data_IF_396261625556
#
_entry.id   IF_396261625556
#
_cell.length_a   1.000
_cell.length_b   1.000
_cell.length_c   1.000
_cell.angle_alpha   90.00
_cell.angle_beta   90.00
_cell.angle_gamma   90.00
#
_symmetry.space_group_name_H-M   'P 1'
#
loop_
_entity.id
_entity.type
_entity.pdbx_description
1 polymer ?
#
# COMPACT_ATOMS: atom_id res chain seq x y z
N UNK A 1 -31.08 -6.52 -60.92
CA UNK A 1 -30.13 -6.24 -61.27
C UNK A 1 -29.52 -5.56 -59.43
N UNK A 2 -29.77 -6.76 -58.50
CA UNK A 2 -29.33 -6.10 -57.23
C UNK A 2 -28.21 -6.44 -57.05
N UNK A 3 -26.71 -5.78 -56.56
CA UNK A 3 -25.57 -5.74 -56.52
C UNK A 3 -25.72 -6.26 -54.68
N UNK A 4 -25.23 -6.85 -54.46
CA UNK A 4 -25.02 -7.36 -52.46
C UNK A 4 -23.77 -6.79 -52.54
N UNK A 5 -23.55 -5.75 -51.59
CA UNK A 5 -22.60 -5.41 -51.11
C UNK A 5 -22.66 -6.25 -49.32
N UNK A 6 -21.20 -7.14 -49.97
CA UNK A 6 -21.22 -7.84 -49.11
C UNK A 6 -19.79 -7.67 -47.89
N UNK A 7 -20.72 -6.77 -46.78
CA UNK A 7 -20.08 -6.87 -45.60
C UNK A 7 -19.15 -7.07 -45.04
N UNK A 8 -17.64 -7.55 -44.98
CA UNK A 8 -16.88 -7.96 -44.16
C UNK A 8 -16.67 -7.95 -42.90
N UNK A 9 -16.59 -8.98 -42.02
CA UNK A 9 -17.09 -8.57 -40.34
C UNK A 9 -16.12 -9.50 -39.83
N UNK A 10 -14.96 -8.51 -39.48
CA UNK A 10 -13.63 -8.61 -38.25
C UNK A 10 -12.80 -7.28 -38.22
N UNK A 11 -13.13 -6.46 -37.35
CA UNK A 11 -12.65 -5.80 -36.83
C UNK A 11 -12.65 -5.02 -35.47
N UNK A 12 -12.77 -6.15 -34.31
CA UNK A 12 -13.33 -5.95 -33.20
C UNK A 12 -11.50 -5.29 -32.33
N UNK A 13 -11.84 -3.71 -32.36
CA UNK A 13 -11.12 -3.83 -31.99
C UNK A 13 -11.17 -4.15 -30.33
N UNK A 14 -9.87 -4.79 -29.63
CA UNK A 14 -10.33 -5.25 -28.17
C UNK A 14 -10.64 -4.26 -27.49
N UNK A 15 -11.87 -3.54 -26.96
CA UNK A 15 -11.64 -2.40 -25.68
C UNK A 15 -10.92 -3.13 -24.33
N UNK A 16 -10.03 -1.91 -23.85
CA UNK A 16 -8.83 -2.87 -22.69
C UNK A 16 -10.46 -2.77 -21.45
N UNK A 17 -10.22 -4.14 -21.41
CA UNK A 17 -11.43 -4.51 -19.98
C UNK A 17 -10.54 -3.64 -19.19
N UNK A 18 -12.02 -3.20 -18.46
CA UNK A 18 -11.87 -2.03 -16.98
C UNK A 18 -10.58 -2.90 -16.36
N UNK A 19 -9.39 -2.53 -15.62
CA UNK A 19 -8.67 -3.24 -14.93
C UNK A 19 -9.28 -3.02 -13.80
N UNK A 20 -9.98 -4.12 -13.04
CA UNK A 20 -10.58 -4.37 -11.85
C UNK A 20 -9.38 -4.37 -10.57
N UNK A 21 -10.24 -2.96 -10.07
CA UNK A 21 -9.13 -2.70 -8.75
C UNK A 21 -9.96 -4.03 -7.45
N UNK A 22 -9.25 -4.94 -6.72
CA UNK A 22 -9.73 -5.37 -6.23
C UNK A 22 -8.99 -5.43 -4.47
N UNK A 23 -9.45 -5.54 -3.58
CA UNK A 23 -9.62 -5.60 -2.34
C UNK A 23 -8.84 -6.04 -1.16
N UNK A 24 -7.63 -6.32 -0.99
CA UNK A 24 -7.12 -7.21 -0.23
C UNK A 24 -8.03 -6.98 1.52
N UNK A 25 -8.52 -7.11 2.36
CA UNK A 25 -8.68 -7.36 3.54
C UNK A 25 -7.82 -8.57 4.48
N UNK A 26 -6.98 -7.83 5.32
CA UNK A 26 -6.28 -9.30 6.09
C UNK A 26 -7.12 -9.50 7.48
N UNK A 27 -7.75 -10.32 7.61
CA UNK A 27 -7.85 -10.71 9.64
C UNK A 27 -6.93 -11.41 10.22
N UNK A 28 -6.70 -10.60 11.58
CA UNK A 28 -5.84 -11.40 12.72
C UNK A 28 -6.25 -12.43 12.92
N UNK A 29 -7.21 -12.68 12.86
CA UNK A 29 -7.87 -14.07 13.86
C UNK A 29 -7.85 -15.21 13.06
N UNK A 30 -7.92 -15.03 11.67
CA UNK A 30 -7.80 -16.39 10.82
C UNK A 30 -7.12 -16.09 9.77
N UNK A 31 -5.96 -17.24 9.83
CA UNK A 31 -4.65 -17.25 9.03
C UNK A 31 -5.69 -17.34 7.38
N UNK A 32 -6.12 -16.13 7.29
CA UNK A 32 -7.19 -16.06 6.02
C UNK A 32 -7.10 -14.79 5.57
N UNK A 33 -7.04 -14.31 4.29
CA UNK A 33 -7.67 -12.95 4.00
C UNK A 33 -8.44 -13.18 2.75
N UNK A 34 -9.60 -11.69 2.97
CA UNK A 34 -10.71 -11.58 2.15
C UNK A 34 -10.59 -11.02 1.02
N UNK A 35 -10.29 -11.64 -0.41
CA UNK A 35 -10.26 -10.97 -1.33
C UNK A 35 -11.56 -10.19 -2.23
N UNK A 36 -12.02 -9.18 -2.42
CA UNK A 36 -13.17 -8.49 -2.47
C UNK A 36 -13.07 -7.70 -4.31
N UNK A 37 -13.78 -7.96 -4.98
CA UNK A 37 -14.11 -7.18 -6.06
C UNK A 37 -15.14 -6.47 -6.07
N UNK A 38 -15.20 -5.00 -6.51
CA UNK A 38 -15.62 -3.93 -6.44
C UNK A 38 -16.90 -3.92 -7.24
N UNK A 39 -16.57 -4.81 -7.94
CA UNK A 39 -17.70 -5.03 -9.49
C UNK A 39 -18.67 -6.18 -9.28
N UNK A 40 -18.40 -6.99 -8.47
CA UNK A 40 -19.48 -7.89 -7.51
C UNK A 40 -19.91 -7.91 -6.11
N UNK A 41 -20.67 -6.69 -6.16
CA UNK A 41 -21.32 -6.30 -5.36
C UNK A 41 -21.73 -7.63 -4.66
N UNK A 42 -21.49 -8.29 -3.08
CA UNK A 42 -22.02 -8.65 -2.26
C UNK A 42 -21.04 -10.27 -2.39
N UNK A 43 -19.89 -10.34 -3.41
CA UNK A 43 -19.07 -11.62 -3.28
C UNK A 43 -17.98 -11.29 -2.56
N UNK A 44 -17.22 -12.47 -1.94
CA UNK A 44 -16.15 -11.72 -0.91
C UNK A 44 -15.80 -13.29 -1.01
N UNK A 45 -14.40 -13.26 -1.52
CA UNK A 45 -13.61 -14.63 -2.03
C UNK A 45 -12.53 -15.09 -0.88
N UNK A 46 -12.34 -16.21 0.06
CA UNK A 46 -11.76 -15.87 0.85
C UNK A 46 -10.26 -17.18 0.50
N UNK A 47 -9.06 -16.33 0.69
CA UNK A 47 -7.75 -17.23 0.09
C UNK A 47 -7.99 -18.50 0.35
N UNK A 48 -8.23 -18.95 1.31
CA UNK A 48 -8.48 -20.66 1.46
C UNK A 48 -9.46 -21.61 0.22
N UNK A 49 -10.17 -20.50 -0.25
CA UNK A 49 -11.16 -20.81 -1.52
C UNK A 49 -10.30 -21.08 -2.55
N UNK A 50 -9.27 -20.13 -2.86
CA UNK A 50 -8.25 -19.94 -3.61
C UNK A 50 -7.27 -21.38 -3.49
N UNK A 51 -6.95 -22.15 -2.61
CA UNK A 51 -6.12 -22.82 -2.53
C UNK A 51 -4.93 -22.73 -1.65
N UNK A 52 -4.48 -21.61 -1.21
CA UNK A 52 -3.77 -20.56 -0.74
C UNK A 52 -3.22 -21.27 0.38
N UNK A 53 -1.88 -21.60 0.77
CA UNK A 53 -1.54 -22.13 1.91
C UNK A 53 -1.89 -20.99 3.09
N UNK A 54 -1.95 -22.07 4.92
CA UNK A 54 -2.52 -20.96 5.94
C UNK A 54 -1.28 -20.23 5.40
N UNK A 55 -1.66 -18.69 6.23
CA UNK A 55 -0.60 -17.60 6.00
C UNK A 55 -1.31 -16.71 6.16
N UNK A 56 -0.22 -15.18 6.56
CA UNK A 56 -0.65 -13.98 6.71
C UNK A 56 -0.01 -13.28 5.59
N UNK A 57 -1.21 -12.09 4.98
CA UNK A 57 -0.58 -11.26 3.72
C UNK A 57 -0.21 -9.97 4.54
N UNK A 58 0.97 -9.75 3.85
CA UNK A 58 1.72 -8.83 4.36
C UNK A 58 1.90 -7.51 3.42
N UNK A 59 1.98 -7.59 1.86
CA UNK A 59 2.31 -6.91 0.67
C UNK A 59 1.97 -7.78 -0.57
N UNK A 60 1.46 -6.36 -1.41
CA UNK A 60 1.21 -7.14 -2.71
C UNK A 60 2.16 -6.27 -4.41
N UNK A 61 1.97 -6.61 -4.63
CA UNK A 61 2.65 -6.12 -5.85
C UNK A 61 2.45 -6.96 -7.66
N UNK A 62 1.50 -6.50 -8.02
CA UNK A 62 0.89 -6.45 -8.89
C UNK A 62 0.30 -8.04 -8.96
N UNK A 63 0.44 -9.29 -9.90
CA UNK A 63 -0.22 -10.42 -9.34
C UNK A 63 0.46 -11.23 -8.25
N UNK A 64 1.13 -10.98 -7.82
CA UNK A 64 1.86 -11.56 -6.43
C UNK A 64 1.44 -10.68 -5.14
N UNK A 65 1.74 -11.72 -4.09
CA UNK A 65 1.80 -11.69 -2.56
C UNK A 65 2.74 -12.00 -1.84
N UNK A 66 2.88 -11.27 -0.77
CA UNK A 66 4.24 -11.33 0.41
C UNK A 66 3.52 -11.71 1.41
N UNK A 67 3.48 -13.12 1.73
CA UNK A 67 2.91 -14.31 2.92
C UNK A 67 4.45 -14.31 3.56
N UNK A 68 3.39 -14.76 4.79
CA UNK A 68 4.50 -15.61 6.18
C UNK A 68 3.35 -16.97 6.68
N UNK A 69 3.99 -17.43 6.83
CA UNK A 69 3.61 -19.00 7.74
C UNK A 69 3.29 -18.18 9.27
N UNK A 70 1.86 -18.83 9.95
CA UNK A 70 1.24 -18.66 11.18
C UNK A 70 2.43 -18.13 12.48
N UNK A 71 4.12 -18.50 11.79
CA UNK A 71 4.79 -18.13 12.81
C UNK A 71 5.90 -16.96 12.58
N UNK A 72 5.12 -16.21 10.82
CA UNK A 72 6.15 -15.20 10.60
C UNK A 72 7.95 -15.79 10.58
N UNK A 73 8.32 -16.91 10.38
CA UNK A 73 9.69 -17.14 9.73
C UNK A 73 10.01 -17.55 9.14
N UNK A 74 9.04 -17.99 8.13
CA UNK A 74 9.26 -18.07 6.56
C UNK A 74 7.99 -17.31 5.83
N UNK A 75 8.98 -16.77 5.01
CA UNK A 75 8.56 -16.03 3.65
C UNK A 75 8.58 -16.64 2.17
N UNK A 76 7.21 -15.75 1.72
CA UNK A 76 7.13 -16.55 0.68
C UNK A 76 6.59 -15.57 -0.79
N UNK A 77 6.77 -15.69 -1.75
CA UNK A 77 5.94 -14.88 -2.83
C UNK A 77 4.79 -15.88 -3.76
N UNK A 78 3.80 -15.65 -3.31
CA UNK A 78 2.78 -16.63 -4.51
C UNK A 78 2.24 -15.57 -5.70
N UNK A 79 2.06 -15.85 -6.68
CA UNK A 79 1.41 -15.57 -7.30
C UNK A 79 -0.17 -15.75 -7.76
N UNK A 80 -1.58 -15.61 -6.92
CA UNK A 80 -2.67 -16.40 -6.73
C UNK A 80 -3.09 -16.43 -7.96
N UNK A 81 -3.11 -16.41 -9.20
CA UNK A 81 -3.36 -16.80 -10.66
C UNK A 81 -3.04 -17.88 -10.69
N UNK A 82 -1.88 -18.27 -10.54
CA UNK A 82 -0.99 -19.06 -11.56
C UNK A 82 -0.54 -20.51 -10.33
N UNK A 83 -0.59 -19.75 -8.38
CA UNK A 83 -0.31 -20.91 -7.75
C UNK A 83 1.72 -21.14 -7.97
N UNK A 84 2.21 -20.16 -8.96
CA UNK A 84 3.52 -20.28 -7.96
C UNK A 84 4.23 -19.61 -7.93
N UNK A 85 4.91 -20.32 -6.57
CA UNK A 85 5.42 -19.99 -4.86
C UNK A 85 7.05 -19.67 -5.12
N UNK A 86 7.60 -18.92 -4.70
CA UNK A 86 9.19 -18.59 -4.51
C UNK A 86 9.22 -18.23 -3.27
N UNK A 87 9.88 -19.40 -2.85
CA UNK A 87 10.27 -19.05 -1.35
C UNK A 87 11.50 -18.17 -1.05
N UNK A 88 11.60 -17.00 -0.11
CA UNK A 88 12.13 -16.38 0.17
C UNK A 88 13.49 -16.71 1.50
N UNK A 89 14.55 -16.37 1.41
CA UNK A 89 15.74 -16.67 2.61
C UNK A 89 14.93 -16.70 4.37
N UNK A 90 14.84 -17.74 4.73
CA UNK A 90 14.54 -18.24 6.24
C UNK A 90 14.61 -16.79 7.03
N UNK A 91 13.82 -16.21 7.57
CA UNK A 91 13.88 -15.32 8.93
C UNK A 91 14.78 -15.19 9.96
N UNK A 92 15.03 -16.45 10.04
CA UNK A 92 15.76 -16.82 11.18
C UNK A 92 16.93 -17.00 11.12
N UNK A 93 17.51 -16.72 9.90
CA UNK A 93 19.08 -16.74 9.32
C UNK A 93 19.79 -15.44 9.75
N UNK A 94 18.86 -14.65 9.35
CA UNK A 94 19.14 -13.17 9.94
C UNK A 94 19.99 -12.46 11.01
N UNK A 95 19.25 -13.75 12.36
CA UNK A 95 19.72 -13.03 13.89
C UNK A 95 20.88 -13.81 14.18
N UNK A 96 21.23 -14.57 13.70
CA UNK A 96 22.70 -15.52 14.47
C UNK A 96 22.41 -16.02 15.96
N UNK A 97 20.92 -15.48 16.44
CA UNK A 97 20.42 -15.60 17.85
C UNK A 97 20.91 -17.44 18.34
N UNK A 98 21.15 -18.06 19.33
CA UNK A 98 21.02 -19.01 20.03
C UNK A 98 19.57 -18.95 19.95
N UNK A 99 19.06 -20.46 19.84
CA UNK A 99 17.81 -20.79 19.94
C UNK A 99 17.04 -20.01 21.57
N UNK A 100 16.64 -18.96 21.17
CA UNK A 100 15.83 -18.54 22.38
C UNK A 100 14.35 -19.05 22.69
N UNK A 101 14.13 -19.34 23.73
CA UNK A 101 12.89 -20.51 24.11
C UNK A 101 11.41 -20.30 23.14
N UNK A 102 10.73 -20.48 22.85
CA UNK A 102 9.69 -20.67 22.19
C UNK A 102 8.67 -19.82 22.54
N UNK A 103 9.02 -19.38 23.75
CA UNK A 103 8.07 -18.17 24.24
C UNK A 103 8.02 -16.38 23.76
N UNK A 104 9.30 -16.31 23.27
CA UNK A 104 9.56 -14.72 22.67
C UNK A 104 9.02 -14.62 20.84
N UNK A 105 8.15 -15.41 20.37
CA UNK A 105 8.04 -15.49 19.02
C UNK A 105 7.31 -14.10 18.66
N UNK A 106 6.23 -13.42 19.38
CA UNK A 106 5.28 -12.12 19.44
C UNK A 106 6.49 -11.48 19.04
N UNK A 107 7.91 -11.51 19.07
CA UNK A 107 8.81 -10.54 18.79
C UNK A 107 9.33 -10.76 17.19
N UNK A 108 9.02 -11.10 15.97
CA UNK A 108 8.97 -11.44 14.48
C UNK A 108 8.30 -10.86 14.01
N UNK A 109 7.63 -9.79 14.14
CA UNK A 109 6.72 -9.66 13.59
C UNK A 109 7.46 -8.47 11.92
N UNK A 110 7.09 -8.81 10.61
CA UNK A 110 7.84 -8.37 9.61
C UNK A 110 6.84 -6.80 9.80
N UNK A 111 7.56 -5.81 10.09
CA UNK A 111 6.89 -4.55 9.95
C UNK A 111 7.16 -3.78 8.61
N UNK A 112 5.75 -3.22 8.24
CA UNK A 112 5.94 -2.12 6.54
C UNK A 112 6.82 -2.89 5.49
N UNK A 113 6.01 -4.17 5.25
CA UNK A 113 6.77 -5.01 3.84
C UNK A 113 6.57 -4.17 2.77
N UNK A 114 7.81 -4.33 2.04
CA UNK A 114 7.24 -4.10 0.66
C UNK A 114 7.73 -4.87 -0.18
N UNK A 115 6.60 -5.38 -1.40
CA UNK A 115 7.26 -6.09 -2.97
C UNK A 115 7.01 -5.42 -3.50
N UNK A 116 8.10 -6.15 -4.43
CA UNK A 116 8.14 -5.58 -5.81
C UNK A 116 8.20 -6.97 -6.44
N UNK A 117 7.94 -7.45 -8.06
CA UNK A 117 8.07 -8.20 -8.68
C UNK A 117 7.99 -7.60 -10.42
N UNK A 118 8.93 -8.10 -10.91
CA UNK A 118 8.54 -8.01 -12.58
C UNK A 118 7.79 -9.14 -12.81
N UNK A 119 6.80 -9.02 -13.23
CA UNK A 119 6.08 -10.13 -13.77
C UNK A 119 6.51 -11.32 -14.99
N UNK A 120 7.47 -10.18 -15.44
CA UNK A 120 7.82 -11.11 -17.11
C UNK A 120 9.40 -12.00 -16.54
N UNK A 121 9.84 -11.43 -15.96
CA UNK A 121 11.30 -11.94 -15.64
C UNK A 121 11.18 -12.90 -14.53
N UNK A 122 10.45 -12.64 -13.43
CA UNK A 122 10.23 -13.23 -11.84
C UNK A 122 10.99 -12.51 -10.97
N UNK A 123 12.22 -11.53 -11.60
CA UNK A 123 12.73 -10.83 -10.97
C UNK A 123 12.05 -10.28 -9.81
N UNK A 124 12.37 -10.13 -8.31
CA UNK A 124 11.81 -9.40 -7.13
C UNK A 124 12.31 -8.89 -6.03
N UNK A 125 12.41 -8.08 -5.62
CA UNK A 125 12.63 -7.22 -4.23
C UNK A 125 12.12 -7.25 -3.31
N UNK A 126 12.62 -8.07 -2.12
CA UNK A 126 11.64 -7.86 -0.93
C UNK A 126 12.40 -7.19 0.48
N UNK A 127 11.38 -6.72 0.60
CA UNK A 127 12.07 -5.29 1.77
C UNK A 127 11.14 -5.44 3.03
N UNK A 128 12.34 -5.52 4.50
CA UNK A 128 10.85 -5.10 5.28
C UNK A 128 11.73 -4.81 6.66
N UNK A 129 11.11 -4.27 7.48
CA UNK A 129 12.02 -3.80 8.80
C UNK A 129 12.36 -5.05 9.97
N UNK A 130 13.39 -5.64 10.40
CA UNK A 130 13.90 -6.24 11.16
C UNK A 130 14.05 -5.30 12.61
N UNK A 131 12.83 -5.60 13.50
CA UNK A 131 13.06 -4.92 14.37
C UNK A 131 13.22 -3.43 14.62
N UNK A 132 14.17 -2.57 15.58
CA UNK A 132 14.99 -1.77 16.04
C UNK A 132 16.22 -1.46 15.09
N UNK A 133 17.03 -2.83 14.22
CA UNK A 133 18.00 -2.88 14.00
C UNK A 133 17.93 -1.72 12.58
N UNK A 134 17.48 -2.83 11.46
CA UNK A 134 17.58 -2.31 10.52
C UNK A 134 16.75 -2.45 9.21
N UNK A 135 16.10 -1.87 8.47
CA UNK A 135 15.67 -2.98 7.08
C UNK A 135 16.64 -3.71 6.28
N UNK A 136 15.80 -4.87 5.88
CA UNK A 136 16.52 -6.04 4.87
C UNK A 136 16.32 -6.06 3.73
N UNK A 137 16.79 -6.34 2.94
CA UNK A 137 16.28 -6.52 1.72
C UNK A 137 17.13 -8.28 1.43
N UNK A 138 16.15 -8.90 0.07
CA UNK A 138 16.49 -10.01 -0.63
C UNK A 138 15.94 -9.90 -2.09
N UNK A 139 17.32 -10.34 -2.95
CA UNK A 139 16.76 -10.09 -4.22
C UNK A 139 16.56 -11.73 -4.89
N UNK A 140 15.86 -11.81 -6.30
CA UNK A 140 16.37 -12.87 -6.89
C UNK A 140 17.93 -13.31 -6.77
N UNK A 141 17.87 -14.72 -6.30
CA UNK A 141 19.70 -15.54 -6.05
C UNK A 141 20.12 -15.41 -4.38
N UNK A 142 19.45 -14.07 -4.10
CA UNK A 142 20.07 -13.96 -2.77
C UNK A 142 19.14 -15.10 -1.71
N UNK A 143 20.62 -15.71 -1.03
CA UNK A 143 20.24 -16.84 -0.01
C UNK A 143 20.47 -16.28 1.75
N UNK A 144 20.47 -15.07 1.33
CA UNK A 144 20.46 -14.57 2.98
C UNK A 144 19.14 -12.92 2.67
N UNK A 145 19.07 -12.29 3.59
CA UNK A 145 18.53 -11.16 4.12
C UNK A 145 20.11 -10.04 3.81
N UNK A 146 19.80 -8.94 3.25
CA UNK A 146 20.86 -8.07 3.45
C UNK A 146 20.56 -6.23 4.38
N UNK A 147 21.30 -6.34 4.84
CA UNK A 147 20.97 -5.31 5.69
C UNK A 147 21.25 -3.61 4.92
N UNK A 148 20.32 -2.86 5.31
CA UNK A 148 20.17 -1.37 4.58
C UNK A 148 21.02 -0.89 5.85
N UNK A 149 22.18 -0.15 5.86
CA UNK A 149 22.65 0.52 6.96
C UNK A 149 22.25 1.94 7.35
N UNK A 150 22.43 2.53 8.49
CA UNK A 150 21.38 3.46 8.81
C UNK A 150 19.72 3.55 8.58
N UNK A 151 19.03 2.82 8.99
CA UNK A 151 17.64 2.37 8.52
C UNK A 151 16.96 1.68 10.39
N UNK A 152 17.46 2.02 10.89
CA UNK A 152 17.04 1.49 12.83
C UNK A 152 15.79 2.49 12.57
N UNK A 153 15.81 3.53 12.66
CA UNK A 153 14.68 4.78 13.01
C UNK A 153 13.40 4.61 11.56
N UNK A 154 13.87 3.62 10.71
CA UNK A 154 12.45 3.34 10.02
C UNK A 154 11.20 3.21 9.91
N UNK A 155 10.26 3.81 9.70
CA UNK A 155 8.84 4.73 9.86
C UNK A 155 7.89 3.54 8.95
N UNK A 156 8.33 4.77 7.59
CA UNK A 156 7.76 4.32 6.19
C UNK A 156 8.80 4.23 5.37
N UNK A 157 8.44 2.98 4.57
CA UNK A 157 9.44 2.73 3.22
C UNK A 157 8.41 2.49 2.04
N UNK A 158 8.78 3.23 0.73
CA UNK A 158 7.97 2.55 -0.38
C UNK A 158 9.21 2.58 -1.25
N UNK A 159 9.01 1.24 -2.49
CA UNK A 159 10.18 0.94 -3.40
C UNK A 159 9.55 1.02 -4.94
N UNK A 160 10.38 2.17 -5.54
CA UNK A 160 9.94 2.47 -7.18
C UNK A 160 11.18 2.48 -8.12
N UNK A 161 10.85 2.65 -9.00
CA UNK A 161 12.06 2.77 -10.17
C UNK A 161 13.53 2.35 -9.69
N UNK A 162 13.31 0.94 -9.47
CA UNK A 162 14.59 0.92 -8.55
C UNK A 162 15.56 1.50 -7.62
N UNK A 163 14.84 2.37 -6.80
CA UNK A 163 14.89 3.67 -5.23
C UNK A 163 14.41 3.18 -4.59
N UNK A 164 14.76 2.80 -3.27
CA UNK A 164 13.87 2.92 -2.25
C UNK A 164 14.16 4.13 -1.53
N UNK A 165 12.58 4.26 -0.62
CA UNK A 165 12.24 5.70 -0.42
C UNK A 165 11.70 5.62 0.74
N UNK A 166 12.97 5.95 2.66
CA UNK A 166 12.55 5.88 3.55
C UNK A 166 11.96 6.92 4.21
N UNK A 167 10.96 7.16 5.35
CA UNK A 167 10.90 7.97 6.57
C UNK A 167 11.09 7.39 7.51
N UNK A 168 11.97 8.12 8.33
CA UNK A 168 11.74 7.82 9.70
C UNK A 168 11.04 8.65 10.40
N UNK A 169 11.03 7.79 11.99
CA UNK A 169 10.36 8.78 12.99
C UNK A 169 10.99 9.99 13.33
N UNK A 170 11.78 10.55 12.68
CA UNK A 170 12.43 12.04 13.05
C UNK A 170 12.04 13.15 11.79
N UNK A 171 11.40 12.59 10.98
CA UNK A 171 11.25 13.12 9.53
C UNK A 171 12.26 13.32 8.82
N UNK A 172 13.15 12.49 8.94
CA UNK A 172 14.19 12.41 7.79
C UNK A 172 14.02 11.60 6.51
N UNK A 173 13.82 12.04 5.49
CA UNK A 173 13.39 11.15 4.28
C UNK A 173 15.09 10.61 3.37
N UNK A 174 15.45 9.49 3.60
CA UNK A 174 16.87 9.18 2.42
C UNK A 174 16.28 8.03 1.50
N UNK A 175 16.70 7.88 0.40
CA UNK A 175 16.38 7.48 -0.87
C UNK A 175 17.88 7.13 -1.35
N UNK A 176 17.83 5.72 -1.31
CA UNK A 176 18.92 4.68 -1.39
C UNK A 176 18.67 4.31 -3.00
N UNK A 177 19.37 3.76 -3.89
CA UNK A 177 19.63 3.26 -5.27
C UNK A 177 20.07 1.47 -4.90
N UNK A 178 19.16 0.90 -4.96
CA UNK A 178 19.39 -0.62 -4.96
C UNK A 178 20.10 -1.60 -6.34
N UNK A 179 20.44 -0.23 -7.64
CA UNK A 179 21.09 -0.48 -8.60
C UNK A 179 22.67 -1.44 -8.73
N UNK A 180 23.38 -1.28 -7.68
CA UNK A 180 24.69 -1.97 -7.48
C UNK A 180 24.46 -2.87 -6.85
N UNK A 181 25.77 -3.78 -6.45
CA UNK A 181 25.79 -4.80 -5.18
C UNK A 181 25.11 -4.43 -3.87
N UNK A 182 26.01 -3.20 -3.52
CA UNK A 182 25.51 -2.39 -2.07
C UNK A 182 24.35 -1.11 -2.08
N UNK A 183 23.36 -1.09 -1.72
CA UNK A 183 22.26 0.26 -1.18
C UNK A 183 23.72 1.22 -1.04
N UNK A 184 23.14 2.10 -2.31
CA UNK A 184 23.87 3.75 -2.41
C UNK A 184 23.02 4.71 -1.69
N UNK A 185 23.08 5.21 -0.42
CA UNK A 185 22.31 6.97 0.14
C UNK A 185 22.87 7.98 -1.39
N UNK A 186 21.86 7.74 -1.91
CA UNK A 186 21.63 9.05 -3.13
C UNK A 186 21.30 10.39 -2.67
N UNK A 187 20.12 10.46 -1.40
CA UNK A 187 19.32 11.81 -1.24
C UNK A 187 19.25 11.19 0.29
N UNK A 188 19.41 13.13 1.30
CA UNK A 188 18.82 13.41 2.31
C UNK A 188 18.13 14.06 2.46
N UNK A 189 16.72 14.72 2.92
CA UNK A 189 16.27 15.98 3.85
C UNK A 189 15.63 15.57 4.75
N UNK A 190 15.54 16.58 5.56
CA UNK A 190 14.42 16.64 6.36
C UNK A 190 13.32 17.07 6.42
N UNK A 191 12.28 16.45 6.36
CA UNK A 191 10.77 16.89 6.83
C UNK A 191 10.21 17.44 7.90
N UNK A 192 9.42 18.66 7.98
CA UNK A 192 8.80 18.74 9.29
C UNK A 192 7.93 17.54 9.86
N UNK A 193 7.67 17.09 11.04
CA UNK A 193 7.37 16.30 11.99
C UNK A 193 5.97 16.83 12.55
N UNK A 194 5.35 16.26 13.14
CA UNK A 194 4.01 17.23 14.05
C UNK A 194 5.03 17.52 15.43
N UNK A 195 5.60 16.56 15.75
CA UNK A 195 6.79 16.98 16.80
C UNK A 195 7.66 18.38 16.90
N UNK A 196 8.06 18.37 15.82
CA UNK A 196 9.27 19.70 15.04
C UNK A 196 8.39 20.68 14.68
N UNK A 197 7.40 20.59 14.19
CA UNK A 197 6.19 21.59 13.76
C UNK A 197 6.53 22.80 15.28
N UNK A 198 6.80 24.08 15.02
CA UNK A 198 6.21 25.08 15.85
C UNK A 198 4.71 25.50 16.09
N UNK A 199 4.18 24.83 17.04
CA UNK A 199 2.74 25.04 16.82
C UNK A 199 2.01 26.30 16.49
N UNK A 200 1.39 26.15 15.49
CA UNK A 200 1.02 27.59 14.42
C UNK A 200 0.11 27.86 15.14
N UNK A 201 0.08 28.79 16.46
CA UNK A 201 -0.77 29.34 17.16
C UNK A 201 -2.37 29.62 16.24
N UNK A 202 -1.96 30.58 15.19
CA UNK A 202 -2.46 31.40 14.10
C UNK A 202 -3.95 30.57 13.65
N UNK A 203 -3.36 29.52 13.31
CA UNK A 203 -4.40 28.23 12.42
C UNK A 203 -5.10 27.53 13.55
N UNK A 204 -4.68 27.09 14.74
CA UNK A 204 -4.81 26.32 15.64
C UNK A 204 -6.19 27.27 16.88
N UNK A 205 -5.64 28.15 17.01
CA UNK A 205 -6.41 29.21 18.02
C UNK A 205 -7.95 29.16 17.46
N UNK A 206 -8.19 29.48 16.41
CA UNK A 206 -10.03 28.98 16.13
C UNK A 206 -10.82 28.07 16.43
N UNK A 207 -10.59 27.04 17.01
CA UNK A 207 -10.83 25.72 17.67
C UNK A 207 -10.83 24.75 18.40
N UNK A 208 -10.41 25.44 19.25
CA UNK A 208 -9.88 25.02 20.84
C UNK A 208 -10.65 23.67 21.38
N UNK A 209 -12.25 23.60 21.04
CA UNK A 209 -13.37 22.94 21.35
C UNK A 209 -12.98 21.56 20.57
N UNK A 210 -12.41 21.33 19.49
CA UNK A 210 -12.20 20.51 18.35
C UNK A 210 -11.14 20.12 17.33
N UNK A 211 -9.60 20.23 18.08
CA UNK A 211 -8.88 20.46 16.87
C UNK A 211 -8.65 19.54 16.00
N UNK A 212 -7.46 19.38 15.18
CA UNK A 212 -7.47 18.08 14.32
C UNK A 212 -6.41 17.38 14.78
N UNK A 213 -6.93 16.02 15.07
CA UNK A 213 -5.62 15.07 15.55
C UNK A 213 -4.90 14.35 14.43
N UNK A 214 -3.69 14.30 14.59
CA UNK A 214 -2.60 13.60 13.48
C UNK A 214 -3.01 11.70 13.66
N UNK A 215 -3.09 11.19 12.79
CA UNK A 215 -3.36 9.93 12.59
C UNK A 215 -1.90 8.99 11.90
N UNK A 216 -1.48 9.81 10.90
CA UNK A 216 -0.31 8.72 10.58
C UNK A 216 0.55 9.65 9.24
N UNK A 217 1.82 9.87 9.52
CA UNK A 217 2.84 10.44 8.28
C UNK A 217 3.13 9.22 6.72
N UNK A 218 3.21 8.93 5.77
CA UNK A 218 3.60 8.21 4.71
C UNK A 218 4.06 9.53 3.89
N UNK A 219 5.16 8.46 2.97
CA UNK A 219 6.24 9.00 1.85
C UNK A 219 5.01 8.16 0.74
N UNK A 220 4.96 9.05 -0.51
CA UNK A 220 4.45 9.20 -1.82
C UNK A 220 4.92 9.39 -2.41
N UNK A 221 5.15 8.24 -4.22
CA UNK A 221 6.37 8.94 -4.68
C UNK A 221 5.22 8.66 -5.85
N UNK A 222 5.32 9.51 -6.41
CA UNK A 222 4.35 10.06 -7.55
C UNK A 222 4.94 9.61 -9.13
N UNK A 223 3.92 9.09 -10.35
CA UNK A 223 4.03 8.76 -11.10
C UNK A 223 5.49 9.00 -11.62
N UNK A 224 5.47 10.38 -11.84
CA UNK A 224 6.58 11.19 -12.47
C UNK A 224 8.05 11.25 -11.43
N UNK A 225 7.70 10.34 -10.34
CA UNK A 225 9.04 10.14 -9.58
C UNK A 225 9.12 11.16 -8.33
N UNK A 226 8.62 12.44 -8.44
CA UNK A 226 8.19 13.54 -7.33
C UNK A 226 8.20 12.60 -5.87
N UNK A 227 9.06 13.21 -5.31
CA UNK A 227 8.42 12.68 -3.20
C UNK A 227 7.89 13.53 -2.70
N UNK A 228 6.66 12.94 -2.18
CA UNK A 228 5.76 13.89 -1.15
C UNK A 228 5.64 13.09 0.23
N UNK A 229 5.60 14.15 1.17
CA UNK A 229 5.39 13.66 2.73
C UNK A 229 3.95 13.75 2.87
N UNK A 230 2.83 12.83 3.20
CA UNK A 230 1.36 13.07 3.24
C UNK A 230 0.94 12.76 4.77
N UNK A 231 0.46 13.82 5.28
CA UNK A 231 -0.15 13.53 6.66
C UNK A 231 -1.69 13.23 6.71
N UNK A 232 -2.00 12.33 7.38
CA UNK A 232 -3.26 11.97 7.70
C UNK A 232 -4.06 12.14 8.84
N UNK A 233 -5.18 13.19 8.81
CA UNK A 233 -5.79 13.78 9.85
C UNK A 233 -7.44 13.60 10.21
N UNK A 234 -7.42 13.98 11.91
CA UNK A 234 -8.55 13.34 11.72
C UNK A 234 -9.55 14.06 12.78
N UNK A 235 -10.88 14.74 12.77
CA UNK A 235 -11.70 14.66 14.01
C UNK A 235 -12.80 14.51 14.15
N UNK A 236 -13.85 14.55 15.68
CA UNK A 236 -14.68 14.01 15.46
C UNK A 236 -15.90 14.92 15.35
N UNK A 237 -16.75 14.76 15.11
CA UNK A 237 -17.96 15.53 14.46
C UNK A 237 -18.91 15.39 15.93
N UNK A 238 -19.17 16.02 16.76
CA UNK A 238 -20.16 15.90 17.87
C UNK A 238 -21.02 16.34 17.25
N UNK A 239 -22.45 15.42 17.28
CA UNK A 239 -23.82 15.47 16.98
C UNK A 239 -24.70 15.87 18.33
N UNK A 240 -25.38 16.91 18.29
CA UNK A 240 -26.02 17.88 19.63
C UNK A 240 -27.13 16.78 20.06
N UNK A 241 -27.47 15.43 19.18
CA UNK A 241 -28.73 14.57 19.18
C UNK A 241 -28.70 13.38 19.53
N UNK A 242 -27.11 12.49 19.77
CA UNK A 242 -27.22 11.59 20.02
C UNK A 242 -25.85 11.28 21.00
N UNK A 243 -25.64 10.66 21.98
CA UNK A 243 -24.41 10.77 22.42
C UNK A 243 -23.83 9.56 22.28
N UNK A 244 -24.54 8.68 20.90
CA UNK A 244 -23.37 7.67 20.92
C UNK A 244 -22.47 6.97 19.61
N UNK A 245 -22.81 8.25 18.75
CA UNK A 245 -22.53 7.70 17.53
C UNK A 245 -20.97 9.10 16.90
N UNK A 246 -19.91 9.05 17.40
CA UNK A 246 -18.74 10.21 17.21
C UNK A 246 -18.63 10.03 15.49
N UNK A 247 -19.34 10.88 14.83
CA UNK A 247 -18.59 10.37 13.21
C UNK A 247 -16.87 10.94 13.42
N UNK A 248 -16.51 10.43 12.35
CA UNK A 248 -15.06 11.13 11.95
C UNK A 248 -14.67 11.84 10.93
N UNK A 249 -14.59 12.50 10.82
CA UNK A 249 -14.20 13.72 9.27
C UNK A 249 -12.43 13.17 9.27
N UNK A 250 -12.19 13.32 8.56
CA UNK A 250 -10.63 12.94 7.69
C UNK A 250 -10.97 14.33 6.89
N UNK A 251 -9.01 14.46 6.99
CA UNK A 251 -8.42 15.49 6.18
C UNK A 251 -6.92 15.30 5.83
N UNK A 252 -6.47 16.08 4.59
CA UNK A 252 -4.66 15.24 4.22
C UNK A 252 -4.15 16.70 4.10
N UNK A 253 -2.77 16.79 4.27
CA UNK A 253 -1.85 17.70 4.24
C UNK A 253 -0.66 16.82 3.02
N UNK A 254 -0.52 17.69 2.21
CA UNK A 254 -0.11 16.73 0.86
C UNK A 254 1.48 17.73 0.79
N UNK A 255 2.92 17.80 1.14
CA UNK A 255 4.07 18.59 0.69
C UNK A 255 4.81 17.54 -0.01
N UNK A 256 5.29 18.44 -1.16
CA UNK A 256 6.45 18.41 -1.70
C UNK A 256 8.03 18.09 -0.89
N UNK A 257 8.41 16.72 -1.04
CA UNK A 257 10.29 17.09 -0.01
C UNK A 257 11.09 17.33 -1.81
N UNK A 258 11.36 18.72 -0.93
CA UNK A 258 12.39 19.34 -1.97
C UNK A 258 13.56 18.81 -2.61
N UNK A 259 13.89 18.76 -3.70
CA UNK A 259 15.29 17.85 -3.85
C UNK A 259 16.73 18.73 -3.80
N UNK A 260 16.42 19.89 -2.70
CA UNK A 260 17.83 20.42 -2.21
C UNK A 260 17.39 21.53 -1.10
N UNK A 261 18.60 21.11 -0.14
CA UNK A 261 18.07 21.77 1.11
C UNK A 261 17.83 20.94 2.21
N UNK A 262 18.75 21.18 3.37
CA UNK A 262 18.14 20.75 4.52
C UNK A 262 17.18 20.66 5.41
N UNK A 263 16.55 22.14 5.26
CA UNK A 263 15.57 23.05 5.54
C UNK A 263 14.82 23.83 5.05
N UNK A 264 14.19 23.63 4.19
CA UNK A 264 13.66 24.23 2.91
C UNK A 264 11.73 24.49 3.54
N UNK A 265 11.25 25.62 2.49
CA UNK A 265 9.66 26.02 3.13
C UNK A 265 8.59 25.18 2.73
N UNK A 266 8.10 25.00 3.66
CA UNK A 266 7.09 23.98 3.37
C UNK A 266 6.05 24.45 1.64
N UNK A 267 5.99 23.80 0.76
CA UNK A 267 5.62 23.92 -0.60
C UNK A 267 4.18 22.72 -0.43
N UNK A 268 3.15 23.26 0.18
CA UNK A 268 2.13 22.29 0.24
C UNK A 268 1.40 22.38 -1.15
N UNK A 269 1.25 21.00 -1.70
CA UNK A 269 0.50 20.90 -3.04
C UNK A 269 -1.31 21.09 -2.72
N UNK A 270 -1.67 21.64 -3.69
CA UNK A 270 -3.30 21.67 -3.37
C UNK A 270 -3.82 20.65 -4.48
N UNK A 271 -3.06 20.24 -5.38
CA UNK A 271 -3.57 19.29 -6.91
C UNK A 271 -2.43 18.04 -6.87
N UNK A 272 -3.05 16.92 -7.57
CA UNK A 272 -2.09 15.84 -8.04
C UNK A 272 -2.27 15.78 -9.04
N UNK A 273 -2.93 16.89 -10.43
CA UNK A 273 -2.76 16.62 -11.47
C UNK A 273 -4.10 15.59 -11.88
N UNK A 274 -3.53 14.63 -12.45
CA UNK A 274 -3.98 13.83 -13.69
C UNK A 274 -4.11 12.71 -12.53
N UNK A 275 -3.16 12.23 -11.26
CA UNK A 275 -3.27 11.23 -10.66
C UNK A 275 -3.57 11.07 -9.19
N UNK A 276 -4.08 9.85 -9.04
CA UNK A 276 -4.90 9.18 -7.92
C UNK A 276 -3.81 8.56 -6.63
N UNK A 277 -3.92 9.06 -5.30
CA UNK A 277 -3.02 8.23 -4.66
C UNK A 277 -3.66 7.24 -3.90
N UNK A 278 -2.79 6.25 -3.53
CA UNK A 278 -2.88 5.17 -2.72
C UNK A 278 -2.10 5.44 -1.86
N UNK A 279 -2.94 6.11 -0.65
CA UNK A 279 -1.81 6.02 0.33
C UNK A 279 -1.46 5.03 1.28
N UNK A 280 -2.49 4.00 1.06
CA UNK A 280 -1.23 2.75 1.81
C UNK A 280 -0.29 1.99 1.23
N UNK A 281 -0.37 2.02 -0.30
CA UNK A 281 0.57 1.65 -1.08
C UNK A 281 2.12 2.56 -1.15
N UNK A 282 1.44 4.17 -0.46
CA UNK A 282 3.15 5.04 -0.89
C UNK A 282 3.15 5.37 -2.48
N UNK A 283 2.03 5.12 -3.12
CA UNK A 283 2.70 5.84 -4.07
C UNK A 283 0.96 6.43 -5.54
N UNK A 284 1.39 6.57 -6.69
CA UNK A 284 0.57 7.26 -7.42
C UNK A 284 0.15 6.21 -8.57
N UNK A 285 -1.04 6.54 -9.22
CA UNK A 285 -1.51 5.99 -10.67
C UNK A 285 -1.77 7.24 -11.40
N UNK A 286 -1.87 6.98 -12.73
CA UNK A 286 -2.67 7.95 -13.33
C UNK A 286 -3.93 7.65 -13.41
N UNK A 287 -4.98 8.90 -13.28
CA UNK A 287 -6.66 9.17 -12.88
C UNK A 287 -6.68 8.55 -14.89
N UNK A 288 -7.17 7.67 -15.10
CA UNK A 288 -8.18 7.20 -16.34
C UNK A 288 -9.32 6.61 -16.72
N UNK A 289 -10.39 7.38 -17.08
CA UNK A 289 -11.80 6.49 -16.75
C UNK A 289 -12.14 5.07 -17.27
N UNK A 290 -10.41 4.76 -17.84
CA UNK A 290 -10.66 3.31 -18.39
C UNK A 290 -10.10 2.68 -17.18
N UNK A 291 -9.11 2.90 -16.45
CA UNK A 291 -8.47 2.31 -14.68
C UNK A 291 -9.63 2.54 -13.81
N UNK A 292 -10.72 3.52 -13.67
CA UNK A 292 -11.91 4.11 -13.05
C UNK A 292 -11.41 4.72 -11.70
N UNK A 293 -9.75 5.31 -11.83
CA UNK A 293 -9.05 5.83 -10.35
C UNK A 293 -10.27 7.55 -10.76
N UNK A 294 -10.63 8.46 -9.57
CA UNK A 294 -10.62 9.30 -9.59
C UNK A 294 -9.46 10.35 -9.55
N UNK A 295 -9.13 11.50 -10.57
CA UNK A 295 -8.27 11.77 -10.68
C UNK A 295 -8.56 13.58 -9.42
N UNK A 296 -6.93 13.64 -8.81
CA UNK A 296 -7.05 14.10 -8.29
C UNK A 296 -7.58 13.90 -6.50
N UNK A 297 -7.47 12.86 -6.37
CA UNK A 297 -8.23 11.85 -5.15
C UNK A 297 -6.98 10.84 -4.81
N UNK A 298 -7.85 10.84 -2.98
CA UNK A 298 -6.63 9.80 -2.07
C UNK A 298 -7.80 9.15 -1.61
N UNK A 299 -7.11 7.53 -2.06
CA UNK A 299 -7.74 6.65 -1.44
C UNK A 299 -6.89 5.87 -0.02
N UNK A 300 -8.11 6.03 0.56
CA UNK A 300 -6.89 5.34 2.09
C UNK A 300 -8.06 3.67 1.83
N UNK A 301 -7.75 3.02 3.42
CA UNK A 301 -8.31 2.32 3.98
C UNK A 301 -8.87 3.42 5.39
N UNK A 302 -9.76 3.25 5.74
CA UNK A 302 -10.39 3.26 7.76
C UNK A 302 -10.40 1.97 8.28
N UNK A 303 -10.38 1.66 9.23
CA UNK A 303 -10.35 0.62 10.42
C UNK A 303 -11.06 1.36 11.52
N UNK A 304 -11.97 0.78 11.85
CA UNK A 304 -12.92 0.64 13.61
C UNK A 304 -12.51 -0.61 13.87
N UNK A 305 -13.23 -1.14 15.58
CA UNK A 305 -13.03 -2.49 15.71
C UNK A 305 -14.38 -3.13 15.06
N UNK A 306 -15.29 -2.51 14.34
CA UNK A 306 -16.30 -3.29 13.56
C UNK A 306 -16.59 -3.07 12.41
N UNK A 307 -16.03 -2.07 11.45
CA UNK A 307 -15.90 -0.93 10.23
C UNK A 307 -14.77 -1.12 9.73
N UNK A 308 -14.11 -1.87 8.59
CA UNK A 308 -13.61 -1.80 7.35
C UNK A 308 -13.64 -1.37 6.08
N UNK A 309 -13.46 -0.41 5.45
CA UNK A 309 -13.33 0.22 4.44
C UNK A 309 -12.44 1.09 3.76
N UNK A 310 -12.84 1.61 2.69
CA UNK A 310 -12.01 2.83 1.62
C UNK A 310 -13.09 3.54 1.78
N UNK A 311 -12.47 4.60 1.47
CA UNK A 311 -12.78 5.90 1.63
C UNK A 311 -11.96 6.69 0.40
N UNK A 312 -12.17 7.72 -0.60
CA UNK A 312 -12.21 8.25 -1.12
C UNK A 312 -12.11 9.90 -0.93
N UNK A 313 -11.25 10.51 -0.05
CA UNK A 313 -10.51 12.29 -0.27
C UNK A 313 -10.39 12.53 -1.37
N UNK A 314 -11.40 13.69 -2.19
CA UNK A 314 -11.49 14.55 -2.88
C UNK A 314 -10.26 15.48 -2.92
N UNK A 315 -9.36 15.76 -3.38
CA UNK A 315 -8.54 17.09 -3.38
C UNK A 315 -8.92 18.41 -3.38
N UNK A 316 -9.73 18.17 -4.55
CA UNK A 316 -10.78 20.07 -5.15
C UNK A 316 -11.62 20.16 -3.76
N UNK A 317 -12.37 19.04 -3.77
CA UNK A 317 -13.80 19.44 -3.02
C UNK A 317 -13.56 19.49 -1.10
N UNK A 318 -12.43 18.81 -1.22
CA UNK A 318 -11.99 18.52 0.32
C UNK A 318 -13.03 17.52 1.39
N UNK A 319 -13.75 16.86 0.10
CA UNK A 319 -15.10 15.84 0.77
C UNK A 319 -14.26 14.55 0.61
N UNK A 320 -14.64 13.26 1.75
CA UNK A 320 -14.56 12.38 1.62
C UNK A 320 -15.47 11.68 1.64
N UNK A 321 -15.94 10.90 0.84
CA UNK A 321 -16.55 9.62 0.15
C UNK A 321 -16.17 8.21 0.48
N UNK A 322 -17.33 7.60 0.77
CA UNK A 322 -16.91 6.12 1.00
C UNK A 322 -17.09 5.44 -0.57
N UNK A 323 -16.20 4.90 -1.23
CA UNK A 323 -16.12 4.11 -2.28
C UNK A 323 -17.02 3.21 -2.16
N UNK A 324 -17.05 2.12 -1.05
CA UNK A 324 -18.12 1.22 -0.76
C UNK A 324 -18.05 1.02 1.06
N UNK A 325 -19.19 1.39 1.69
CA UNK A 325 -19.20 0.79 2.74
C UNK A 325 -19.53 -0.34 3.14
N UNK A 326 -18.41 -0.99 3.89
CA UNK A 326 -18.78 -2.79 4.54
C UNK A 326 -19.24 -2.74 5.86
N UNK A 327 -20.79 -3.03 5.68
CA UNK A 327 -21.26 -3.46 7.40
C UNK A 327 -20.90 -4.90 7.10
N UNK A 328 -20.21 -5.40 8.54
CA UNK A 328 -19.74 -6.49 8.88
C UNK A 328 -21.07 -7.32 9.60
N UNK A 329 -21.83 -8.25 9.81
CA UNK A 329 -22.57 -8.39 10.11
C UNK A 329 -22.23 -9.26 11.74
N UNK A 330 -20.50 -9.80 11.52
CA UNK A 330 -20.53 -11.05 12.34
C UNK A 330 -19.26 -10.11 13.62
N UNK A 331 -19.29 -9.95 15.13
CA UNK A 331 -18.51 -9.69 15.74
C UNK A 331 -17.73 -10.51 15.86
N UNK A 332 -16.99 -11.28 14.87
CA UNK A 332 -15.68 -11.96 14.84
C UNK A 332 -14.91 -11.81 13.87
N UNK A 333 -14.95 -11.15 12.25
CA UNK A 333 -13.66 -10.10 11.87
C UNK A 333 -13.56 -9.46 12.26
N UNK A 334 -11.99 -9.20 13.28
CA UNK A 334 -10.89 -7.90 13.07
C UNK A 334 -10.08 -7.64 12.05
N UNK A 335 -10.43 -6.60 10.80
CA UNK A 335 -9.49 -6.76 9.74
C UNK A 335 -9.10 -5.28 10.16
N UNK A 336 -7.15 -5.55 10.01
CA UNK A 336 -6.44 -4.97 10.97
C UNK A 336 -5.98 -4.31 9.20
N UNK A 337 -5.96 -4.70 8.18
CA UNK A 337 -5.42 -3.66 7.21
C UNK A 337 -6.27 -3.94 5.62
N UNK A 338 -6.95 -3.04 5.26
CA UNK A 338 -7.01 -3.14 3.82
C UNK A 338 -5.95 -2.05 2.47
N UNK A 339 -5.65 -3.41 1.75
CA UNK A 339 -4.80 -3.12 0.60
C UNK A 339 -5.26 -3.04 -0.71
N UNK A 340 -5.09 -1.92 -1.48
CA UNK A 340 -5.55 -2.47 -2.85
C UNK A 340 -4.71 -3.24 -3.92
N UNK A 341 -5.30 -4.22 -4.12
CA UNK A 341 -4.29 -5.36 -5.26
C UNK A 341 -4.90 -4.55 -6.96
N UNK A 342 -4.00 -4.69 -7.39
CA UNK A 342 -3.99 -3.86 -9.00
C UNK A 342 -3.73 -5.54 -9.26
N UNK A 343 -4.06 -6.39 -9.69
CA UNK A 343 -3.86 -8.01 -11.14
C UNK A 343 -3.15 -7.15 -12.09
N UNK A 344 -2.21 -7.41 -12.35
CA UNK A 344 -1.58 -6.93 -13.78
C UNK A 344 -2.41 -8.23 -14.59
N UNK A 345 -3.46 -8.31 -15.20
CA UNK A 345 -3.54 -9.51 -16.65
C UNK A 345 -2.73 -9.65 -17.91
N UNK A 346 -1.85 -10.20 -17.57
CA UNK A 346 -1.11 -10.20 -19.20
C UNK A 346 -2.42 -11.53 -19.70
N UNK A 347 -2.56 -11.25 -20.85
CA UNK A 347 -3.68 -12.38 -21.37
C UNK A 347 -2.76 -13.27 -21.98
N UNK A 348 -2.92 -14.54 -21.59
CA UNK A 348 -2.29 -15.63 -22.22
C UNK A 348 -3.38 -15.71 -23.48
N UNK A 349 -2.48 -15.39 -24.30
CA UNK A 349 -3.47 -16.34 -25.77
C UNK A 349 -2.96 -17.35 -26.29
N UNK A 350 -3.56 -18.69 -25.49
CA UNK A 350 -4.12 -19.92 -25.65
C UNK A 350 -5.36 -19.83 -26.34
N UNK A 351 -5.17 -19.89 -27.89
CA UNK A 351 -6.13 -20.04 -28.98
C UNK A 351 -6.07 -21.62 -29.46
N UNK A 352 -6.38 -22.48 -28.32
CA UNK A 352 -6.20 -24.01 -28.92
C UNK A 352 -7.89 -23.74 -29.53
N UNK A 353 -8.26 -23.60 -30.99
CA UNK A 353 -9.33 -23.96 -31.55
C UNK A 353 -8.71 -25.56 -32.10
N UNK A 354 -9.10 -26.34 -31.64
CA UNK A 354 -9.06 -28.12 -32.59
C UNK A 354 -10.27 -27.62 -32.96
N UNK A 355 -9.99 -28.54 -34.42
CA UNK A 355 -11.12 -28.82 -35.39
C UNK A 355 -11.71 -29.63 -35.05
#
# INVERSE_FOLDING_TARGET
METEEKQNPNSRQSVPKKQIHWLILSNYKKDSCMLFNPEEKDKLYQTQDLELSKGFFSATYGSWFLMSDSLCTNLYIVNIFTHEIINLPPVESQLGMKKTKRDEYNGFMVRSPVLWVDEKTKDYVVLWRLKDCCVVYSKKGDMFWNPIPKTSDCYHMVYKDHKLYLLDIYGVVRIFSLAGETPQESFLCRVPTPSNEPFNECLEVRHWRNPWTHDSTKLVVTVTGEVLKVDKLYKYKYSSRQKRSRAVVWSFRVYKVCSSGFLKKKEQIKSLGEEAMLFDQGVTKLANDVEGFISNAIYFSYGDENTTGILVFNLNTRKVEPLHKYVWSSAQIRIHRGQWFLPSFTQSSSCSSQQ
#
